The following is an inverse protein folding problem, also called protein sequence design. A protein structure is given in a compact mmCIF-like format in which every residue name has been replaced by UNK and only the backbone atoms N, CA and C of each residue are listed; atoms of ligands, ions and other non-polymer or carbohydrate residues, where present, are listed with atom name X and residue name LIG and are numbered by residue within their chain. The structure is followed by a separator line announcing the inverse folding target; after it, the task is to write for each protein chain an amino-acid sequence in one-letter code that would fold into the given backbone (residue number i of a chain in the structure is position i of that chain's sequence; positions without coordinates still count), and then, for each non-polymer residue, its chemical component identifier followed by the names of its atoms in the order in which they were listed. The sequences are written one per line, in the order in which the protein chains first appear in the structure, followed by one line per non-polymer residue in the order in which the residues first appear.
data_IF_907916395437
#
_entry.id   IF_907916395437
#
_cell.length_a   1.000
_cell.length_b   1.000
_cell.length_c   1.000
_cell.angle_alpha   90.00
_cell.angle_beta   90.00
_cell.angle_gamma   90.00
#
_symmetry.space_group_name_H-M   'P 1'
#
loop_
_entity.id
_entity.type
_entity.pdbx_description
1 polymer ?
#
# COMPACT_ATOMS: atom_id res chain seq x y z
N UNK A 1 26.67 41.64 37.50
CA UNK A 1 25.51 40.87 37.02
C UNK A 1 26.11 39.48 36.21
N UNK A 2 25.58 38.03 37.12
CA UNK A 2 25.75 36.89 36.55
C UNK A 2 24.52 36.84 35.08
N UNK A 3 24.75 36.10 33.84
CA UNK A 3 23.47 35.88 33.34
C UNK A 3 23.13 34.61 33.64
N UNK A 4 21.63 33.84 34.25
CA UNK A 4 21.10 33.21 34.19
C UNK A 4 21.03 32.24 33.13
N UNK A 5 21.39 31.53 32.65
CA UNK A 5 21.77 30.45 31.41
C UNK A 5 20.35 29.34 31.65
N UNK A 6 19.43 29.91 30.79
CA UNK A 6 17.94 28.91 31.03
C UNK A 6 18.19 27.98 30.03
N UNK A 7 18.25 26.64 30.85
CA UNK A 7 18.34 25.48 30.17
C UNK A 7 16.95 24.52 29.86
N UNK A 8 16.97 25.26 28.00
CA UNK A 8 15.15 24.38 27.68
C UNK A 8 15.37 22.84 27.18
N UNK A 9 14.60 22.47 27.99
CA UNK A 9 15.10 20.44 28.09
C UNK A 9 13.77 20.42 26.95
N UNK A 10 14.25 20.75 25.75
CA UNK A 10 12.72 20.20 24.90
C UNK A 10 13.05 18.60 24.85
N UNK A 11 11.23 18.26 25.53
CA UNK A 11 11.00 16.53 25.11
C UNK A 11 11.45 16.43 23.25
N UNK A 12 12.26 16.20 23.24
CA UNK A 12 12.38 15.36 21.92
C UNK A 12 11.50 14.04 21.85
N UNK A 13 10.27 14.09 21.15
CA UNK A 13 9.30 13.45 21.07
C UNK A 13 10.00 12.32 19.62
N UNK A 14 10.61 11.46 20.27
CA UNK A 14 11.12 10.54 19.36
C UNK A 14 9.69 9.33 18.31
N UNK A 15 9.92 9.13 17.41
CA UNK A 15 8.48 8.49 16.87
C UNK A 15 9.90 6.69 16.60
N UNK A 16 9.07 5.59 17.18
CA UNK A 16 10.51 4.17 16.88
C UNK A 16 9.32 4.34 15.93
N UNK A 17 9.98 3.57 14.39
CA UNK A 17 9.34 2.86 13.56
C UNK A 17 9.91 1.37 13.85
N UNK A 18 9.00 0.71 13.54
CA UNK A 18 9.55 -1.19 13.68
C UNK A 18 10.72 -0.92 12.78
N UNK A 19 11.64 -1.53 13.09
CA UNK A 19 13.24 -2.12 12.84
C UNK A 19 13.19 -3.86 11.77
N UNK A 20 12.50 -3.30 11.00
CA UNK A 20 12.61 -4.99 10.26
C UNK A 20 13.41 -5.19 8.99
N UNK A 21 14.32 -3.93 8.94
CA UNK A 21 15.44 -4.62 8.22
C UNK A 21 14.82 -4.17 6.69
N UNK A 22 13.85 -3.56 6.33
CA UNK A 22 13.26 -3.10 5.08
C UNK A 22 13.32 -1.33 4.82
N UNK A 23 12.86 -0.63 3.62
CA UNK A 23 12.79 0.68 3.47
C UNK A 23 14.39 1.59 4.15
N UNK A 24 15.37 0.48 4.00
CA UNK A 24 16.45 1.33 4.33
C UNK A 24 17.23 2.61 2.99
N UNK A 25 16.34 2.58 2.02
CA UNK A 25 16.40 3.76 0.91
C UNK A 25 14.73 3.61 0.82
N UNK A 26 14.21 5.32 0.33
CA UNK A 26 13.16 4.91 0.03
C UNK A 26 12.39 4.14 -1.09
N UNK A 27 11.40 3.01 -0.76
CA UNK A 27 10.98 2.30 -2.01
C UNK A 27 10.22 3.16 -3.24
N UNK A 28 10.89 2.12 -4.55
CA UNK A 28 10.45 3.00 -5.44
C UNK A 28 9.91 1.93 -6.85
N UNK A 29 8.99 2.44 -7.58
CA UNK A 29 7.95 1.37 -8.08
C UNK A 29 7.21 2.17 -8.73
N UNK A 30 5.81 1.21 -8.76
CA UNK A 30 4.46 1.95 -9.68
C UNK A 30 3.17 1.27 -8.78
N UNK A 31 2.13 2.32 -8.88
CA UNK A 31 1.07 2.12 -7.89
C UNK A 31 -0.04 2.83 -8.50
N UNK A 32 -1.01 1.70 -8.87
CA UNK A 32 -2.07 1.60 -9.81
C UNK A 32 -3.03 2.98 -9.44
N UNK A 33 -3.40 3.48 -8.53
CA UNK A 33 -4.58 4.44 -7.78
C UNK A 33 -4.75 5.50 -8.69
N UNK A 34 -2.46 6.81 -8.98
CA UNK A 34 -3.05 7.85 -10.07
C UNK A 34 -3.81 8.20 -10.75
N UNK A 35 -3.48 6.95 -12.10
CA UNK A 35 -3.23 6.96 -13.26
C UNK A 35 -4.66 6.17 -13.69
N UNK A 36 -5.39 5.19 -12.74
CA UNK A 36 -6.15 4.08 -12.74
C UNK A 36 -7.95 4.43 -12.02
N UNK A 37 -7.51 4.87 -10.81
CA UNK A 37 -8.19 5.11 -10.15
C UNK A 37 -9.21 3.69 -9.23
N UNK A 38 -10.44 3.75 -9.84
CA UNK A 38 -11.08 2.65 -9.12
C UNK A 38 -11.59 2.08 -10.65
N UNK A 39 -11.29 2.14 -11.66
CA UNK A 39 -11.93 1.74 -12.77
C UNK A 39 -11.71 0.11 -12.97
N UNK A 40 -13.07 -0.23 -13.07
CA UNK A 40 -13.35 -1.79 -12.42
C UNK A 40 -14.18 -2.24 -13.79
N UNK A 41 -15.15 -1.51 -14.57
CA UNK A 41 -15.68 -1.92 -16.09
C UNK A 41 -14.62 -2.73 -16.80
N UNK A 42 -14.58 -3.76 -16.80
CA UNK A 42 -13.19 -4.62 -18.15
C UNK A 42 -13.94 -4.79 -19.43
N UNK A 43 -15.40 -4.50 -19.54
CA UNK A 43 -15.90 -4.53 -20.69
C UNK A 43 -16.12 -3.46 -21.73
N UNK A 44 -16.32 -2.30 -20.72
CA UNK A 44 -15.98 -1.05 -20.91
C UNK A 44 -14.55 -0.10 -21.27
N UNK A 45 -13.41 -0.83 -20.46
CA UNK A 45 -12.22 0.10 -20.35
C UNK A 45 -11.33 -1.59 -20.23
N UNK A 46 -11.23 -2.55 -21.67
CA UNK A 46 -10.25 -3.78 -21.55
C UNK A 46 -8.78 -3.84 -20.58
N UNK A 47 -8.23 -2.48 -21.13
CA UNK A 47 -6.92 -1.76 -21.00
C UNK A 47 -6.28 -1.53 -20.12
N UNK A 48 -7.10 -0.59 -19.18
CA UNK A 48 -7.50 0.44 -18.36
C UNK A 48 -7.93 -0.26 -16.66
N UNK A 49 -9.14 -1.22 -16.93
CA UNK A 49 -9.80 -1.65 -15.79
C UNK A 49 -8.37 -2.19 -14.50
N UNK A 50 -8.87 -2.28 -13.42
CA UNK A 50 -7.99 -2.80 -12.46
C UNK A 50 -8.40 -4.29 -12.51
N UNK A 51 -7.27 -4.60 -12.87
CA UNK A 51 -7.48 -6.18 -13.48
C UNK A 51 -5.82 -7.31 -13.48
N UNK A 52 -5.96 -8.30 -13.98
CA UNK A 52 -4.73 -8.95 -13.72
C UNK A 52 -4.08 -8.73 -14.79
N UNK A 53 -4.79 -8.17 -15.81
CA UNK A 53 -4.11 -8.16 -17.30
C UNK A 53 -3.51 -6.56 -17.13
N UNK A 54 -3.91 -6.02 -16.67
CA UNK A 54 -3.62 -4.29 -16.27
C UNK A 54 -2.09 -4.91 -15.47
N UNK A 55 -2.24 -5.23 -14.47
CA UNK A 55 -1.09 -5.24 -13.23
C UNK A 55 0.26 -6.48 -14.00
N UNK A 56 0.30 -7.31 -14.35
CA UNK A 56 1.01 -8.26 -15.85
C UNK A 56 1.75 -7.38 -16.56
N UNK A 57 0.83 -6.44 -17.55
CA UNK A 57 1.80 -6.22 -18.82
C UNK A 57 2.29 -5.35 -17.86
N UNK A 58 2.42 -3.81 -16.94
CA UNK A 58 2.59 -3.34 -16.12
C UNK A 58 4.52 -3.68 -15.75
N UNK A 59 4.12 -4.63 -14.95
CA UNK A 59 5.06 -5.42 -14.47
C UNK A 59 5.87 -6.06 -16.15
N UNK A 60 5.33 -6.65 -17.01
CA UNK A 60 6.47 -6.94 -18.34
C UNK A 60 7.19 -5.81 -19.00
N UNK A 61 6.54 -4.28 -18.92
CA UNK A 61 7.21 -3.34 -18.94
C UNK A 61 8.31 -2.44 -18.18
N UNK A 62 7.93 -2.84 -16.95
CA UNK A 62 9.08 -2.77 -15.93
C UNK A 62 10.08 -3.74 -15.86
N UNK A 63 9.94 -4.67 -16.14
CA UNK A 63 10.74 -5.54 -16.44
C UNK A 63 11.90 -5.41 -17.55
N UNK A 64 10.95 -5.20 -18.70
CA UNK A 64 11.27 -5.47 -20.24
C UNK A 64 12.24 -3.39 -20.64
N UNK A 65 11.71 -2.54 -20.09
CA UNK A 65 12.09 -1.28 -20.36
C UNK A 65 13.28 -0.47 -19.59
N UNK A 66 13.92 -1.14 -18.97
CA UNK A 66 14.51 -0.67 -17.88
C UNK A 66 14.63 0.07 -16.69
N UNK A 67 13.20 -0.38 -16.26
CA UNK A 67 12.63 0.36 -14.96
C UNK A 67 13.36 -0.38 -13.53
N UNK A 68 13.68 -1.66 -13.78
CA UNK A 68 14.48 -2.55 -12.45
C UNK A 68 15.73 -2.17 -12.35
N UNK A 69 16.59 -1.79 -13.81
CA UNK A 69 17.83 -1.03 -14.04
C UNK A 69 17.70 0.23 -12.78
N UNK A 70 17.19 0.90 -12.98
CA UNK A 70 16.26 2.49 -12.52
C UNK A 70 16.34 2.31 -11.13
N UNK A 71 15.84 0.88 -10.48
CA UNK A 71 15.76 0.60 -8.99
C UNK A 71 14.02 0.95 -8.70
N UNK A 72 13.04 0.61 -9.90
CA UNK A 72 11.59 0.85 -9.64
C UNK A 72 11.29 -0.73 -9.50
N UNK A 73 11.15 -1.28 -8.44
CA UNK A 73 11.35 -2.45 -7.87
C UNK A 73 9.89 -2.92 -7.41
N UNK A 74 9.08 -2.20 -7.16
CA UNK A 74 7.62 -2.16 -6.42
C UNK A 74 6.17 -2.61 -7.48
N UNK A 75 5.38 -3.23 -7.55
CA UNK A 75 4.40 -3.59 -8.42
C UNK A 75 3.00 -3.49 -7.02
N UNK A 76 2.41 -2.29 -6.90
CA UNK A 76 1.54 -2.46 -5.72
C UNK A 76 0.15 -1.79 -6.06
N UNK A 77 -0.72 -2.55 -6.13
CA UNK A 77 -2.46 -2.74 -6.62
C UNK A 77 -2.59 -1.85 -5.63
N UNK A 78 -3.71 -0.61 -5.86
CA UNK A 78 -4.19 0.01 -4.72
C UNK A 78 -5.92 -0.25 -4.44
N UNK A 79 -6.59 0.36 -3.60
CA UNK A 79 -7.91 0.10 -3.61
C UNK A 79 -8.69 -0.61 -5.24
N UNK A 80 -9.91 -1.37 -4.71
CA UNK A 80 -10.70 -1.30 -6.17
C UNK A 80 -10.47 -2.67 -6.48
N UNK A 81 -9.30 -3.59 -5.99
CA UNK A 81 -8.42 -5.08 -6.04
C UNK A 81 -9.45 -6.01 -5.85
N UNK A 82 -10.14 -6.03 -4.32
CA UNK A 82 -10.70 -6.98 -3.79
C UNK A 82 -12.03 -7.35 -4.92
N UNK A 83 -11.47 -8.53 -5.79
CA UNK A 83 -12.54 -9.71 -6.95
C UNK A 83 -12.52 -10.58 -6.24
N UNK A 84 -13.95 -10.71 -6.53
CA UNK A 84 -14.22 -12.67 -6.02
C UNK A 84 -13.52 -13.75 -6.53
N UNK A 85 -12.34 -13.42 -7.70
CA UNK A 85 -11.92 -14.78 -8.24
C UNK A 85 -10.54 -14.30 -8.36
N UNK A 86 -9.39 -14.77 -8.64
CA UNK A 86 -8.49 -14.67 -8.87
C UNK A 86 -7.09 -15.48 -9.65
N UNK A 87 -6.11 -15.19 -10.34
CA UNK A 87 -5.48 -15.48 -11.45
C UNK A 87 -3.83 -15.60 -10.55
N UNK A 88 -2.80 -16.38 -11.24
CA UNK A 88 -1.91 -16.84 -10.71
C UNK A 88 -0.50 -16.40 -11.52
N UNK A 89 0.13 -15.77 -10.26
CA UNK A 89 1.75 -15.71 -10.72
C UNK A 89 2.74 -14.53 -10.34
N UNK A 90 3.30 -14.50 -9.34
CA UNK A 90 5.23 -14.50 -10.45
C UNK A 90 5.82 -13.07 -9.64
N UNK A 91 5.20 -11.94 -9.04
CA UNK A 91 6.51 -10.97 -8.45
C UNK A 91 6.03 -10.37 -7.43
N UNK A 92 6.97 -9.28 -6.41
CA UNK A 92 6.96 -8.78 -5.30
C UNK A 92 5.68 -8.05 -6.10
N UNK A 93 5.06 -8.16 -4.65
CA UNK A 93 3.77 -7.74 -4.99
C UNK A 93 3.41 -6.75 -3.88
N UNK A 94 2.50 -5.46 -3.80
CA UNK A 94 2.42 -4.83 -3.04
C UNK A 94 1.00 -5.09 -3.10
N UNK A 95 -0.16 -4.71 -1.91
CA UNK A 95 -1.54 -5.01 -2.09
C UNK A 95 -2.20 -3.47 -1.50
N UNK A 96 -2.88 -3.30 -1.13
CA UNK A 96 -3.64 -2.31 -0.53
C UNK A 96 -5.09 -2.64 0.78
N UNK A 97 -5.21 -1.80 1.90
CA UNK A 97 -5.78 -2.42 2.95
C UNK A 97 -6.12 -1.33 3.60
N UNK A 98 -7.34 -1.30 3.92
CA UNK A 98 -7.85 -0.20 4.87
C UNK A 98 -8.04 -0.36 6.30
N UNK A 99 -7.10 0.47 7.08
CA UNK A 99 -8.07 0.22 8.31
C UNK A 99 -9.33 -0.17 9.12
N UNK A 100 -10.01 1.17 8.73
CA UNK A 100 -11.72 0.84 8.72
C UNK A 100 -12.31 -0.27 8.40
N UNK A 101 -13.88 0.09 8.46
CA UNK A 101 -14.66 -0.67 8.35
C UNK A 101 -14.94 -1.23 7.02
N UNK A 102 -14.68 -0.26 5.60
CA UNK A 102 -14.60 -0.01 4.48
C UNK A 102 -13.27 0.80 4.43
N UNK A 103 -13.03 0.34 3.13
CA UNK A 103 -12.15 0.95 1.77
C UNK A 103 -12.31 2.66 1.56
N UNK A 104 -11.80 3.53 1.12
CA UNK A 104 -12.02 4.52 0.54
C UNK A 104 -13.05 4.86 -0.43
N UNK A 105 -12.90 3.53 -1.21
CA UNK A 105 -14.23 3.15 -2.57
C UNK A 105 -14.78 2.45 -1.70
N UNK A 106 -15.05 1.83 -1.26
CA UNK A 106 -16.16 1.12 -0.22
C UNK A 106 -16.50 -0.47 -0.19
N UNK A 107 -14.84 -1.25 -0.52
CA UNK A 107 -14.73 -2.43 -0.36
C UNK A 107 -14.89 -2.99 1.13
N UNK A 108 -14.43 -4.16 1.49
CA UNK A 108 -14.04 -4.31 2.99
C UNK A 108 -12.78 -3.51 3.71
N UNK A 109 -13.09 -3.24 4.66
CA UNK A 109 -11.61 -2.92 5.23
C UNK A 109 -11.56 -3.70 6.50
N UNK A 110 -10.64 -4.10 6.85
CA UNK A 110 -9.39 -4.78 7.67
C UNK A 110 -10.51 -4.75 9.12
N UNK A 111 -11.19 -3.97 9.96
CA UNK A 111 -11.21 -3.63 11.39
C UNK A 111 -11.85 -4.76 11.79
N UNK A 112 -11.58 -5.28 13.03
CA UNK A 112 -12.00 -7.05 13.29
C UNK A 112 -11.41 -8.15 12.67
N UNK A 113 -10.79 -8.26 11.39
CA UNK A 113 -10.14 -9.41 10.46
C UNK A 113 -8.42 -9.10 10.41
N UNK A 114 -7.90 -7.68 11.23
CA UNK A 114 -6.56 -7.75 11.11
C UNK A 114 -5.61 -9.29 11.14
N UNK A 115 -6.26 -9.78 12.37
CA UNK A 115 -4.98 -11.40 11.79
C UNK A 115 -5.34 -12.10 10.93
N UNK A 116 -6.69 -12.21 10.60
CA UNK A 116 -6.98 -13.03 9.21
C UNK A 116 -5.70 -12.86 8.12
N UNK A 117 -6.37 -10.79 7.34
CA UNK A 117 -5.59 -10.40 6.59
C UNK A 117 -4.44 -10.22 6.52
N UNK A 118 -3.88 -10.29 7.75
CA UNK A 118 -1.64 -10.15 7.86
C UNK A 118 -1.64 -11.25 7.39
N UNK A 119 -2.79 -12.94 8.15
CA UNK A 119 -1.66 -13.79 7.62
C UNK A 119 -2.45 -14.30 6.19
N UNK A 120 -3.01 -13.78 5.73
CA UNK A 120 -3.38 -13.97 4.38
C UNK A 120 -2.37 -13.39 3.64
N UNK A 121 -2.04 -12.07 3.48
CA UNK A 121 -0.77 -11.26 3.21
C UNK A 121 0.10 -12.20 3.06
N UNK A 122 0.56 -12.75 4.34
CA UNK A 122 1.61 -13.37 4.59
C UNK A 122 2.21 -14.58 3.41
N UNK A 123 1.02 -15.42 3.35
CA UNK A 123 0.61 -16.39 2.56
C UNK A 123 0.37 -16.24 1.13
N UNK A 124 0.07 -15.44 0.45
CA UNK A 124 0.50 -14.92 -0.84
C UNK A 124 1.57 -14.43 -0.93
N UNK A 125 2.46 -13.83 -0.03
CA UNK A 125 3.90 -13.67 -0.55
C UNK A 125 3.82 -12.22 -0.76
N UNK A 126 2.98 -10.82 -0.34
CA UNK A 126 3.02 -10.27 -0.64
C UNK A 126 3.90 -9.13 -0.10
N UNK A 127 4.58 -8.47 -0.16
CA UNK A 127 5.85 -7.75 0.09
C UNK A 127 5.78 -6.05 0.73
N UNK A 128 4.61 -5.93 0.31
CA UNK A 128 4.44 -4.20 0.76
C UNK A 128 2.96 -4.26 0.82
N UNK A 129 2.14 -3.52 2.03
CA UNK A 129 1.33 -3.49 1.99
C UNK A 129 1.16 -1.88 2.45
N UNK A 130 0.17 -1.09 1.49
CA UNK A 130 -0.38 0.08 1.83
C UNK A 130 -2.21 0.37 2.49
N UNK A 131 -1.67 0.41 3.69
CA UNK A 131 -2.35 0.50 4.57
C UNK A 131 -3.33 1.87 4.99
N UNK A 132 -4.41 2.12 4.20
CA UNK A 132 -5.31 3.22 4.31
C UNK A 132 -6.27 3.75 5.87
N UNK A 133 -7.34 4.77 5.45
CA UNK A 133 -7.82 4.85 7.02
C UNK A 133 -9.29 5.21 7.31
N UNK A 134 -9.63 5.13 5.63
CA UNK A 134 -10.72 5.34 5.26
C UNK A 134 -12.12 4.38 6.36
N UNK A 135 -13.11 5.05 7.14
CA UNK A 135 -14.22 4.42 7.99
C UNK A 135 -13.34 3.47 9.36
N UNK A 136 -12.42 4.01 9.39
CA UNK A 136 -11.66 4.50 10.73
C UNK A 136 -12.18 4.72 12.32
N UNK A 137 -12.80 4.31 13.33
CA UNK A 137 -13.20 5.31 14.15
C UNK A 137 -11.74 5.96 14.71
N UNK A 138 -13.09 7.39 14.67
CA UNK A 138 -11.81 8.79 15.00
C UNK A 138 -11.88 8.97 16.56
N UNK A 139 -10.60 8.55 16.73
CA UNK A 139 -10.33 8.62 18.43
C UNK A 139 -10.75 9.96 19.15
N UNK A 140 -11.11 10.60 18.80
CA UNK A 140 -11.58 12.11 19.11
C UNK A 140 -13.16 12.05 18.44
N UNK A 141 -13.93 11.34 17.74
CA UNK A 141 -15.63 11.28 17.96
C UNK A 141 -15.80 10.12 19.20
N UNK A 142 -15.86 10.35 20.43
CA UNK A 142 -16.36 10.19 21.03
C UNK A 142 -17.95 9.67 20.88
#
# INVERSE_FOLDING_TARGET
MIPAIVFISGLISTSQSLDNGLALTPPMGWLSWLRFGCTIDCEKQPTECISESLIKRTADVMASEGYLEAGYQYVTIDDCWLEKKRGPDGLKFGIYEDYGNYTCAGYPGVLGHEAVDVATFAEWEVDYVKLDGCGAPDPDEG
#
